data_IF_231064986464
#
_entry.id   IF_231064986464
#
_cell.length_a   1.000
_cell.length_b   1.000
_cell.length_c   1.000
_cell.angle_alpha   90.00
_cell.angle_beta   90.00
_cell.angle_gamma   90.00
#
_symmetry.space_group_name_H-M   'P 1'
#
loop_
_entity.id
_entity.type
_entity.pdbx_description
1 polymer ?
#
# COMPACT_ATOMS: atom_id res chain seq x y z
N UNK A 1 -70.93 13.99 -21.99
CA UNK A 1 -70.86 13.03 -22.09
C UNK A 1 -72.47 12.79 -23.40
N UNK A 2 -73.02 14.19 -23.45
CA UNK A 2 -74.25 14.26 -24.43
C UNK A 2 -74.17 13.11 -25.84
N UNK A 3 -72.62 12.95 -26.25
CA UNK A 3 -72.25 11.97 -27.47
C UNK A 3 -72.49 10.73 -27.56
N UNK A 4 -72.40 10.39 -26.15
CA UNK A 4 -72.55 8.96 -25.74
C UNK A 4 -74.23 8.39 -25.78
N UNK A 5 -74.99 9.49 -25.95
CA UNK A 5 -76.52 9.31 -25.66
C UNK A 5 -77.38 9.75 -27.29
N UNK A 6 -76.78 9.29 -28.33
CA UNK A 6 -77.17 9.78 -29.88
C UNK A 6 -77.88 8.39 -30.03
N UNK A 7 -78.83 8.73 -30.52
CA UNK A 7 -79.57 7.84 -31.18
C UNK A 7 -79.82 6.91 -32.01
N UNK A 8 -78.65 7.36 -32.46
CA UNK A 8 -78.21 6.57 -34.02
C UNK A 8 -76.73 6.28 -33.49
N UNK A 9 -76.59 4.72 -33.60
CA UNK A 9 -75.49 3.87 -32.90
C UNK A 9 -74.06 4.32 -33.19
N UNK A 10 -74.25 4.78 -34.59
CA UNK A 10 -72.86 5.10 -35.46
C UNK A 10 -72.49 6.86 -34.73
N UNK A 11 -73.28 7.53 -34.63
CA UNK A 11 -72.70 8.68 -33.94
C UNK A 11 -72.24 8.90 -32.76
N UNK A 12 -72.56 7.54 -31.73
CA UNK A 12 -71.72 7.20 -30.58
C UNK A 12 -70.24 6.76 -30.46
N UNK A 13 -69.71 7.56 -29.11
CA UNK A 13 -68.30 7.41 -29.41
C UNK A 13 -67.89 5.58 -29.38
N UNK A 14 -66.58 4.97 -29.84
CA UNK A 14 -66.49 3.50 -29.38
C UNK A 14 -66.03 4.00 -28.29
N UNK A 15 -65.99 2.53 -27.56
CA UNK A 15 -65.68 2.11 -25.99
C UNK A 15 -64.24 2.56 -25.95
N UNK A 16 -63.27 2.48 -26.67
CA UNK A 16 -62.14 3.24 -26.53
C UNK A 16 -62.00 4.54 -26.59
N UNK A 17 -62.91 4.97 -26.96
CA UNK A 17 -62.90 6.70 -27.29
C UNK A 17 -63.64 6.96 -25.75
N UNK A 18 -64.23 6.57 -25.84
CA UNK A 18 -64.71 6.92 -24.01
C UNK A 18 -63.84 6.32 -23.05
N UNK A 19 -63.22 5.10 -23.00
CA UNK A 19 -62.09 5.14 -22.18
C UNK A 19 -61.14 5.96 -21.82
N UNK A 20 -60.10 6.72 -23.48
CA UNK A 20 -59.80 7.89 -23.28
C UNK A 20 -60.05 9.15 -22.64
N UNK A 21 -61.46 9.13 -23.00
CA UNK A 21 -62.25 10.70 -22.39
C UNK A 21 -61.86 10.15 -20.85
N UNK A 22 -62.53 9.29 -20.37
CA UNK A 22 -62.21 9.14 -18.90
C UNK A 22 -61.06 8.35 -18.23
N UNK A 23 -59.81 8.11 -18.77
CA UNK A 23 -58.62 8.71 -18.23
C UNK A 23 -58.14 9.66 -18.28
N UNK A 24 -58.27 10.84 -19.05
CA UNK A 24 -58.38 12.04 -19.15
C UNK A 24 -58.88 12.88 -18.20
N UNK A 25 -59.70 12.35 -17.97
CA UNK A 25 -60.67 12.72 -16.18
C UNK A 25 -60.20 12.25 -15.11
N UNK A 26 -59.99 11.58 -15.10
CA UNK A 26 -59.02 10.31 -13.83
C UNK A 26 -57.92 10.54 -13.69
N UNK A 27 -56.90 10.32 -14.58
CA UNK A 27 -55.89 10.31 -14.74
C UNK A 27 -55.13 11.79 -15.29
N UNK A 28 -55.43 12.94 -14.24
CA UNK A 28 -54.66 13.83 -14.05
C UNK A 28 -53.56 13.89 -14.87
N UNK A 29 -52.46 14.28 -15.93
CA UNK A 29 -51.26 13.78 -16.29
C UNK A 29 -50.18 14.85 -15.32
N UNK A 30 -49.35 14.35 -14.65
CA UNK A 30 -48.79 14.61 -13.11
C UNK A 30 -48.09 15.58 -12.90
N UNK A 31 -47.44 16.38 -14.75
CA UNK A 31 -46.82 17.05 -15.19
C UNK A 31 -47.53 18.70 -15.33
N UNK A 32 -48.76 18.45 -15.49
CA UNK A 32 -49.21 20.03 -15.92
C UNK A 32 -49.63 21.18 -14.55
N UNK A 33 -50.20 22.09 -14.45
CA UNK A 33 -50.61 23.07 -13.95
C UNK A 33 -52.00 23.07 -13.97
N UNK A 34 -52.78 22.99 -13.02
CA UNK A 34 -53.85 23.07 -13.07
C UNK A 34 -54.47 24.20 -14.06
N UNK A 35 -53.87 25.55 -14.11
CA UNK A 35 -53.53 26.47 -15.36
C UNK A 35 -54.22 26.34 -16.15
N UNK A 36 -53.35 24.91 -16.79
CA UNK A 36 -53.25 24.48 -18.06
C UNK A 36 -54.92 23.28 -18.54
N UNK A 37 -55.72 23.47 -17.72
CA UNK A 37 -56.90 22.80 -17.74
C UNK A 37 -57.69 23.02 -19.14
N UNK A 38 -58.15 22.33 -19.87
CA UNK A 38 -59.06 23.15 -21.00
C UNK A 38 -59.73 23.47 -20.08
N UNK A 39 -60.87 24.53 -20.57
CA UNK A 39 -61.53 25.40 -20.47
C UNK A 39 -62.96 24.73 -20.09
N UNK A 40 -62.82 23.80 -21.67
CA UNK A 40 -64.18 23.03 -21.68
C UNK A 40 -64.32 21.36 -20.88
N UNK A 41 -63.06 20.99 -20.40
CA UNK A 41 -63.12 19.92 -19.68
C UNK A 41 -63.39 20.31 -17.62
N UNK A 42 -62.97 21.91 -17.72
CA UNK A 42 -63.59 22.20 -16.42
C UNK A 42 -64.86 22.88 -16.12
N UNK A 43 -65.69 23.39 -17.54
CA UNK A 43 -66.73 23.25 -17.71
C UNK A 43 -67.93 22.16 -17.50
N UNK A 44 -67.32 21.17 -17.82
CA UNK A 44 -67.83 19.50 -17.78
C UNK A 44 -67.59 19.01 -16.40
N UNK A 45 -66.87 19.24 -15.81
CA UNK A 45 -66.44 19.03 -14.52
C UNK A 45 -67.63 19.51 -13.22
N UNK A 46 -67.58 20.92 -13.61
CA UNK A 46 -68.48 21.77 -12.78
C UNK A 46 -69.86 21.45 -13.68
N UNK A 47 -70.69 21.20 -14.43
CA UNK A 47 -71.97 21.22 -14.79
C UNK A 47 -71.97 19.52 -13.88
N UNK A 48 -71.07 18.71 -13.85
CA UNK A 48 -71.15 17.17 -13.40
C UNK A 48 -71.45 17.43 -12.13
N UNK A 49 -70.96 17.94 -11.00
CA UNK A 49 -70.54 18.28 -10.07
C UNK A 49 -72.43 18.95 -9.15
N UNK A 50 -72.62 20.08 -10.29
CA UNK A 50 -74.24 20.79 -9.73
C UNK A 50 -75.10 20.44 -10.82
N UNK A 51 -75.05 19.12 -11.31
CA UNK A 51 -76.13 18.02 -11.75
C UNK A 51 -77.26 18.20 -10.38
N UNK A 52 -78.59 18.52 -10.85
CA UNK A 52 -79.27 18.03 -9.32
C UNK A 52 -79.50 16.08 -9.35
N UNK A 53 -78.75 15.75 -8.24
CA UNK A 53 -78.80 14.40 -7.66
C UNK A 53 -80.30 14.23 -7.96
N UNK A 54 -81.09 13.73 -8.73
CA UNK A 54 -83.01 13.59 -8.88
C UNK A 54 -82.82 12.21 -8.36
N UNK A 55 -82.76 11.94 -7.11
CA UNK A 55 -83.66 10.22 -6.75
C UNK A 55 -84.58 10.30 -7.43
N UNK A 56 -84.92 10.25 -9.01
CA UNK A 56 -85.74 9.22 -9.80
C UNK A 56 -85.84 7.68 -9.29
N UNK A 57 -87.17 7.77 -8.96
CA UNK A 57 -87.53 6.21 -8.46
C UNK A 57 -87.06 5.90 -9.67
N UNK A 58 -86.33 4.78 -9.89
CA UNK A 58 -86.10 4.30 -11.32
C UNK A 58 -87.41 3.73 -11.29
N UNK A 59 -88.18 3.76 -12.44
CA UNK A 59 -89.24 2.86 -13.13
C UNK A 59 -87.80 2.15 -13.76
N UNK A 60 -87.60 0.78 -12.74
CA UNK A 60 -86.73 0.14 -13.30
C UNK A 60 -87.47 -1.08 -14.31
N UNK A 61 -87.99 -0.50 -15.21
CA UNK A 61 -87.90 -1.27 -16.73
C UNK A 61 -86.69 -1.43 -17.46
N UNK A 62 -85.85 -2.35 -16.97
CA UNK A 62 -85.24 -2.73 -17.82
C UNK A 62 -85.21 -3.20 -19.61
N UNK A 63 -84.55 -2.61 -19.97
CA UNK A 63 -85.36 -3.03 -21.58
C UNK A 63 -85.03 -4.45 -21.73
N UNK A 64 -85.47 -5.30 -22.45
CA UNK A 64 -85.73 -6.62 -21.74
C UNK A 64 -84.37 -7.61 -22.60
N UNK A 65 -84.05 -6.40 -23.74
CA UNK A 65 -82.53 -6.57 -23.82
C UNK A 65 -81.04 -6.48 -23.32
N UNK A 66 -81.54 -5.70 -22.26
CA UNK A 66 -80.62 -5.12 -21.57
C UNK A 66 -80.18 -6.59 -20.41
N UNK A 67 -80.46 -7.87 -20.86
CA UNK A 67 -79.70 -8.84 -20.03
C UNK A 67 -78.29 -8.49 -19.94
N UNK A 68 -77.79 -8.12 -19.55
CA UNK A 68 -76.53 -8.28 -19.15
C UNK A 68 -76.49 -9.02 -17.94
N UNK A 69 -76.18 -10.54 -18.34
CA UNK A 69 -75.95 -11.63 -17.56
C UNK A 69 -74.58 -10.99 -16.82
N UNK A 70 -74.77 -10.25 -15.62
CA UNK A 70 -74.03 -10.38 -14.63
C UNK A 70 -74.49 -11.82 -13.97
N UNK A 71 -74.55 -12.89 -14.71
CA UNK A 71 -73.73 -13.81 -13.50
C UNK A 71 -73.05 -13.22 -12.80
N UNK A 72 -73.39 -12.38 -11.33
CA UNK A 72 -72.72 -12.79 -10.36
C UNK A 72 -71.53 -13.84 -10.83
N UNK A 73 -70.43 -13.79 -11.10
CA UNK A 73 -69.83 -15.16 -11.22
C UNK A 73 -69.33 -15.46 -9.62
N UNK A 74 -69.62 -16.81 -9.01
CA UNK A 74 -70.14 -16.73 -7.70
C UNK A 74 -68.61 -16.41 -7.45
N UNK A 75 -68.26 -15.48 -6.23
CA UNK A 75 -67.13 -14.91 -6.39
C UNK A 75 -66.65 -16.22 -4.95
N UNK A 76 -67.04 -16.85 -4.95
CA UNK A 76 -66.30 -18.41 -3.79
C UNK A 76 -66.41 -19.35 -4.55
N UNK A 77 -66.04 -19.65 -5.99
CA UNK A 77 -65.55 -21.13 -6.58
C UNK A 77 -64.24 -20.96 -5.91
N UNK A 78 -64.05 -21.98 -5.79
CA UNK A 78 -62.85 -22.98 -4.54
C UNK A 78 -61.70 -22.81 -6.20
N UNK A 79 -61.78 -22.52 -7.42
CA UNK A 79 -61.02 -22.22 -8.51
C UNK A 79 -60.76 -20.93 -7.97
N UNK A 80 -61.10 -19.37 -8.04
CA UNK A 80 -60.75 -18.44 -7.48
C UNK A 80 -59.81 -18.41 -6.55
N UNK A 81 -60.28 -19.24 -5.34
CA UNK A 81 -59.40 -19.94 -3.90
C UNK A 81 -57.86 -20.06 -4.48
N UNK A 82 -58.12 -21.55 -5.40
CA UNK A 82 -56.53 -22.09 -6.07
C UNK A 82 -55.82 -20.65 -6.24
N UNK A 83 -56.40 -20.21 -7.02
CA UNK A 83 -55.56 -18.93 -7.95
C UNK A 83 -55.33 -18.02 -6.76
N UNK A 84 -55.79 -17.52 -6.24
CA UNK A 84 -55.26 -16.35 -5.15
C UNK A 84 -54.22 -17.09 -4.45
N UNK A 85 -54.06 -18.28 -3.78
CA UNK A 85 -53.09 -18.96 -3.48
C UNK A 85 -52.27 -19.26 -4.19
N UNK A 86 -51.94 -19.58 -5.19
CA UNK A 86 -51.18 -19.79 -6.31
C UNK A 86 -50.68 -18.10 -6.29
N UNK A 87 -51.50 -17.09 -6.26
CA UNK A 87 -50.41 -15.65 -6.62
C UNK A 87 -49.77 -15.13 -5.78
N UNK A 88 -50.59 -15.90 -4.37
CA UNK A 88 -49.71 -15.65 -3.41
C UNK A 88 -48.53 -15.84 -3.09
N UNK A 89 -47.95 -17.44 -3.64
CA UNK A 89 -47.12 -17.80 -3.05
C UNK A 89 -46.00 -17.94 -4.39
N UNK A 90 -46.67 -16.94 -5.66
CA UNK A 90 -45.58 -16.96 -6.80
C UNK A 90 -45.45 -15.16 -5.90
N UNK A 91 -45.94 -14.26 -5.50
CA UNK A 91 -45.61 -13.14 -4.81
C UNK A 91 -43.92 -13.31 -4.22
N UNK A 92 -44.59 -14.37 -3.26
CA UNK A 92 -43.30 -14.89 -2.16
C UNK A 92 -41.85 -15.22 -2.54
N UNK A 93 -42.09 -16.23 -3.32
CA UNK A 93 -41.24 -16.76 -4.55
C UNK A 93 -40.40 -15.42 -4.62
N UNK A 94 -41.09 -14.61 -5.99
CA UNK A 94 -40.72 -13.54 -5.96
C UNK A 94 -39.24 -12.31 -5.44
N UNK A 95 -40.44 -12.49 -4.19
CA UNK A 95 -39.46 -11.30 -2.55
C UNK A 95 -38.35 -12.05 -2.69
N UNK A 96 -38.41 -13.46 -2.57
CA UNK A 96 -37.21 -14.03 -1.72
C UNK A 96 -36.30 -14.03 -3.05
N UNK A 97 -36.34 -14.30 -4.04
CA UNK A 97 -35.47 -14.50 -5.25
C UNK A 97 -34.96 -12.76 -5.29
N UNK A 98 -35.40 -11.98 -5.34
CA UNK A 98 -35.10 -10.63 -5.30
C UNK A 98 -34.41 -10.30 -3.92
N UNK A 99 -34.70 -11.03 -3.02
CA UNK A 99 -33.63 -10.81 -1.04
C UNK A 99 -32.48 -11.80 -1.74
N UNK A 100 -32.25 -12.52 -2.16
CA UNK A 100 -31.05 -13.60 -2.92
C UNK A 100 -30.25 -12.77 -3.52
N UNK A 101 -31.13 -12.09 -4.89
CA UNK A 101 -30.25 -11.40 -6.02
C UNK A 101 -29.54 -9.77 -4.96
N UNK A 102 -29.99 -9.53 -3.67
CA UNK A 102 -29.26 -8.35 -3.31
C UNK A 102 -28.05 -8.84 -2.36
N UNK A 103 -28.32 -10.10 -1.85
CA UNK A 103 -27.60 -10.50 -0.59
C UNK A 103 -26.23 -11.01 -1.63
N UNK A 104 -26.66 -11.65 -2.69
CA UNK A 104 -25.24 -12.19 -3.66
C UNK A 104 -24.48 -10.66 -4.26
N UNK A 105 -25.34 -9.87 -4.47
CA UNK A 105 -24.91 -8.74 -4.63
C UNK A 105 -23.60 -8.04 -3.78
N UNK A 106 -24.31 -7.84 -2.58
CA UNK A 106 -23.01 -7.55 -1.27
C UNK A 106 -22.28 -8.40 -1.16
N UNK A 107 -22.21 -9.75 -1.10
CA UNK A 107 -21.20 -10.91 -1.46
C UNK A 107 -20.08 -10.74 -2.36
N UNK A 108 -20.82 -10.11 -3.41
CA UNK A 108 -19.58 -10.19 -4.61
C UNK A 108 -18.87 -8.71 -4.59
N UNK A 109 -19.24 -7.65 -3.99
CA UNK A 109 -18.83 -6.01 -3.72
C UNK A 109 -17.86 -6.11 -2.10
N UNK A 110 -18.01 -6.95 -1.11
CA UNK A 110 -17.34 -7.43 -0.49
C UNK A 110 -16.10 -8.25 -0.56
N UNK A 111 -16.44 -9.29 -1.90
CA UNK A 111 -14.99 -9.89 -2.48
C UNK A 111 -14.40 -8.95 -3.03
N UNK A 112 -14.41 -8.17 -3.31
CA UNK A 112 -13.70 -7.48 -4.35
C UNK A 112 -12.68 -6.65 -3.70
N UNK A 113 -13.57 -6.11 -2.56
CA UNK A 113 -12.94 -5.04 -1.61
C UNK A 113 -12.17 -5.54 -1.42
N UNK A 114 -12.19 -6.90 -0.33
CA UNK A 114 -11.10 -7.65 0.17
C UNK A 114 -9.94 -8.13 -0.93
N UNK A 115 -10.25 -8.25 -2.28
CA UNK A 115 -9.31 -8.21 -3.02
C UNK A 115 -8.46 -7.44 -3.48
N UNK A 116 -9.04 -6.20 -3.24
CA UNK A 116 -8.30 -4.91 -4.10
C UNK A 116 -7.57 -4.65 -2.78
N UNK A 117 -7.93 -5.08 -1.36
CA UNK A 117 -7.11 -4.53 -0.34
C UNK A 117 -5.82 -5.17 -0.09
N UNK A 118 -6.24 -6.64 -0.57
CA UNK A 118 -5.01 -7.84 -0.40
C UNK A 118 -3.87 -7.48 -1.58
N UNK A 119 -4.59 -6.60 -2.70
CA UNK A 119 -3.85 -6.61 -3.89
C UNK A 119 -2.84 -5.00 -2.87
N UNK A 120 -3.38 -4.24 -2.88
CA UNK A 120 -2.68 -3.45 -2.33
C UNK A 120 -1.75 -3.79 -1.26
N UNK A 121 -1.81 -4.53 0.03
CA UNK A 121 -1.18 -4.52 0.62
C UNK A 121 0.38 -5.54 0.23
N UNK A 122 -0.08 -6.35 -0.61
CA UNK A 122 1.06 -7.22 -1.54
C UNK A 122 2.08 -6.00 -2.28
N UNK A 123 1.49 -5.24 -3.13
CA UNK A 123 2.72 -4.03 -3.63
C UNK A 123 2.77 -3.26 -2.60
N UNK A 124 2.80 -3.31 -1.29
CA UNK A 124 3.80 -2.01 -0.19
C UNK A 124 4.62 -3.27 0.04
N UNK A 125 4.18 -4.91 0.31
CA UNK A 125 5.07 -5.60 0.97
C UNK A 125 6.43 -5.58 -0.31
N UNK A 126 6.03 -5.94 -1.55
CA UNK A 126 7.13 -6.48 -2.25
C UNK A 126 8.01 -4.68 -2.65
N UNK A 127 7.33 -3.28 -2.75
CA UNK A 127 7.93 -2.17 -2.55
C UNK A 127 9.09 -2.00 -1.12
N UNK A 128 8.46 -2.73 -0.42
CA UNK A 128 9.69 -2.94 1.10
C UNK A 128 10.54 -4.10 0.97
N UNK A 129 10.30 -5.19 0.18
CA UNK A 129 11.18 -6.17 0.35
C UNK A 129 12.33 -5.81 -0.59
N UNK A 130 11.87 -4.95 -2.09
CA UNK A 130 12.62 -4.36 -2.56
C UNK A 130 13.88 -3.59 -2.33
N UNK A 131 13.29 -2.74 -0.76
CA UNK A 131 14.00 -1.72 -0.63
C UNK A 131 15.17 -2.20 0.54
N UNK A 132 14.65 -3.05 1.03
CA UNK A 132 15.72 -3.95 1.96
C UNK A 132 16.32 -4.80 1.23
N UNK A 133 16.20 -5.43 0.34
CA UNK A 133 17.28 -6.11 -0.96
C UNK A 133 18.60 -5.30 -1.61
N UNK A 134 18.00 -3.94 -1.72
CA UNK A 134 18.91 -3.08 -2.18
C UNK A 134 20.31 -2.55 -0.79
N UNK A 135 19.34 -2.65 0.55
CA UNK A 135 20.01 -1.84 1.88
C UNK A 135 21.02 -3.34 2.07
N UNK A 136 20.81 -4.39 2.10
CA UNK A 136 21.48 -5.66 1.93
C UNK A 136 22.73 -5.99 1.21
N UNK A 137 22.31 -5.53 -0.54
CA UNK A 137 23.33 -5.68 -1.37
C UNK A 137 24.21 -4.44 -0.55
N UNK A 138 23.83 -3.12 -0.35
CA UNK A 138 24.92 -1.85 0.28
C UNK A 138 26.04 -2.06 1.37
N UNK A 139 25.39 -3.04 2.03
CA UNK A 139 25.55 -3.17 3.09
C UNK A 139 26.64 -4.85 2.78
N UNK A 140 26.60 -5.64 2.28
CA UNK A 140 27.66 -6.44 1.71
C UNK A 140 28.55 -5.69 0.86
N UNK A 141 28.74 -5.11 -0.04
CA UNK A 141 29.48 -3.98 -0.82
C UNK A 141 30.66 -3.74 0.49
N UNK A 142 30.16 -2.61 1.04
CA UNK A 142 30.78 -2.25 2.04
C UNK A 142 31.28 -2.77 2.97
N UNK A 143 30.94 -4.12 3.57
CA UNK A 143 31.80 -5.13 4.24
C UNK A 143 33.00 -5.86 3.15
N UNK A 144 32.71 -6.13 2.24
CA UNK A 144 33.73 -6.71 1.35
C UNK A 144 34.99 -5.54 0.88
N UNK A 145 34.34 -4.16 0.65
CA UNK A 145 35.19 -3.55 1.05
C UNK A 145 36.90 -2.66 2.56
N UNK A 146 35.78 -3.26 3.21
CA UNK A 146 36.36 -3.15 5.19
C UNK A 146 37.12 -4.71 4.82
N UNK A 147 36.84 -5.78 4.18
CA UNK A 147 37.81 -7.21 4.50
C UNK A 147 39.02 -6.67 3.41
N UNK A 148 38.52 -6.12 2.65
CA UNK A 148 39.87 -5.53 1.66
C UNK A 148 40.56 -5.05 2.38
N UNK A 149 40.67 -3.58 3.06
CA UNK A 149 41.19 -3.05 3.61
C UNK A 149 42.06 -3.31 4.65
N UNK A 150 41.14 -4.25 5.60
CA UNK A 150 41.77 -5.17 6.67
C UNK A 150 43.08 -5.86 6.46
N UNK A 151 42.69 -6.93 5.17
CA UNK A 151 43.23 -7.33 5.36
C UNK A 151 44.95 -6.95 4.45
N UNK A 152 44.93 -5.54 3.81
CA UNK A 152 46.08 -5.28 3.02
C UNK A 152 46.92 -4.52 4.37
N UNK A 153 46.51 -3.95 5.54
CA UNK A 153 46.78 -3.59 6.49
C UNK A 153 47.46 -4.61 7.07
N UNK A 154 46.61 -6.02 7.07
CA UNK A 154 47.38 -6.99 7.83
C UNK A 154 48.86 -7.27 7.36
N UNK A 155 48.59 -7.25 5.97
CA UNK A 155 49.95 -7.60 5.08
C UNK A 155 51.04 -6.27 5.07
N UNK A 156 50.44 -5.43 5.80
CA UNK A 156 51.89 -4.29 5.51
C UNK A 156 52.10 -4.37 7.25
N UNK A 157 51.21 -4.61 8.26
CA UNK A 157 51.97 -4.79 9.69
C UNK A 157 52.98 -6.39 9.71
N UNK A 158 52.87 -7.19 8.61
CA UNK A 158 53.78 -8.46 8.70
C UNK A 158 55.00 -8.01 7.87
N UNK A 159 54.70 -7.30 6.88
CA UNK A 159 55.94 -6.85 6.45
C UNK A 159 57.03 -5.45 7.71
N UNK A 160 56.59 -4.89 7.45
CA UNK A 160 56.79 -4.40 9.42
C UNK A 160 57.86 -4.99 10.59
N UNK A 161 56.89 -5.79 10.42
CA UNK A 161 57.63 -7.03 11.68
C UNK A 161 58.69 -7.53 11.17
N UNK A 162 58.61 -7.94 10.30
CA UNK A 162 59.69 -8.46 9.43
C UNK A 162 60.67 -7.52 9.59
N UNK A 163 60.70 -6.35 8.77
CA UNK A 163 61.99 -5.11 8.99
C UNK A 163 61.65 -4.65 10.27
N UNK A 164 61.57 -4.77 10.97
CA UNK A 164 61.69 -4.63 12.29
C UNK A 164 62.72 -5.84 13.05
N UNK A 165 62.45 -6.78 12.74
CA UNK A 165 63.30 -7.99 13.61
C UNK A 165 64.72 -8.01 12.82
N UNK A 166 64.81 -7.63 11.55
CA UNK A 166 66.14 -7.31 10.67
C UNK A 166 67.09 -6.18 11.17
N UNK A 167 65.85 -5.47 11.23
CA UNK A 167 66.99 -4.12 12.22
C UNK A 167 67.47 -4.30 13.63
N UNK A 168 65.91 -5.08 14.54
CA UNK A 168 67.05 -5.54 15.60
C UNK A 168 68.37 -6.31 15.57
N UNK A 169 68.64 -7.42 14.56
CA UNK A 169 69.58 -8.22 14.33
C UNK A 169 70.44 -7.27 14.13
N UNK A 170 70.67 -6.53 13.44
CA UNK A 170 71.55 -5.41 13.05
C UNK A 170 72.52 -4.69 14.14
N UNK A 171 70.90 -3.93 14.79
CA UNK A 171 71.36 -2.97 16.37
C UNK A 171 72.43 -4.30 17.04
N UNK A 172 71.65 -5.78 17.48
CA UNK A 172 72.21 -6.50 18.64
C UNK A 172 73.66 -6.33 18.22
N UNK A 173 73.96 -6.74 16.47
CA UNK A 173 75.69 -7.03 16.07
C UNK A 173 76.56 -6.10 16.42
N UNK A 174 75.68 -4.44 15.79
CA UNK A 174 76.37 -3.70 15.93
C UNK A 174 76.81 -3.17 17.66
N UNK A 175 75.71 -3.10 18.50
CA UNK A 175 76.55 -3.47 20.14
C UNK A 175 77.67 -4.07 20.24
N UNK A 176 77.21 -5.40 19.73
CA UNK A 176 78.42 -6.31 19.69
C UNK A 176 80.29 -5.49 19.41
N UNK A 177 80.34 -5.10 18.21
CA UNK A 177 81.07 -4.61 17.59
C UNK A 177 81.89 -3.56 18.59
N UNK A 178 80.94 -2.87 18.69
CA UNK A 178 81.55 -1.46 19.70
C UNK A 178 81.44 -1.61 21.21
N UNK A 179 81.36 -2.87 21.44
CA UNK A 179 81.63 -3.36 22.88
C UNK A 179 82.55 -4.12 22.61
N UNK A 180 83.75 -4.77 21.51
CA UNK A 180 84.26 -5.60 20.96
C UNK A 180 85.54 -3.79 20.96
N UNK A 181 85.26 -3.02 20.22
CA UNK A 181 86.28 -1.89 19.64
C UNK A 181 85.97 -1.06 21.02
N UNK A 182 85.55 -1.06 22.18
CA UNK A 182 86.17 -0.59 23.43
C UNK A 182 86.85 -1.15 24.43
N UNK A 183 86.67 -2.86 24.18
CA UNK A 183 87.67 -3.66 24.97
C UNK A 183 89.30 -3.48 24.27
N UNK A 184 89.31 -3.56 23.38
CA UNK A 184 90.60 -2.77 22.25
C UNK A 184 91.53 -1.69 22.43
N UNK A 185 90.53 -0.58 22.59
CA UNK A 185 90.43 0.79 23.16
C UNK A 185 91.33 0.73 24.60
N UNK A 186 90.75 0.28 25.68
CA UNK A 186 91.07 0.13 27.00
C UNK A 186 92.41 -0.97 26.96
N UNK A 187 92.75 -1.79 26.37
CA UNK A 187 94.01 -2.78 26.05
C UNK A 187 95.17 -1.46 25.46
N UNK A 188 94.70 -0.85 24.36
CA UNK A 188 95.70 -0.24 23.62
C UNK A 188 96.30 1.10 24.71
N UNK A 189 95.42 1.52 25.66
CA UNK A 189 95.42 2.63 26.46
C UNK A 189 96.27 1.92 27.29
N UNK A 190 96.42 0.91 28.02
CA UNK A 190 96.75 0.13 28.94
C UNK A 190 98.59 -0.22 28.28
N UNK A 191 98.50 -0.42 27.21
CA UNK A 191 99.56 -0.49 26.61
C UNK A 191 100.63 0.81 26.57
N UNK A 192 99.76 1.67 26.10
CA UNK A 192 100.48 2.94 26.42
C UNK A 192 100.99 3.29 27.58
N UNK A 193 99.97 3.30 27.98
CA UNK A 193 100.61 3.71 30.31
C UNK A 193 101.98 3.03 30.58
N UNK A 194 101.75 1.67 29.91
CA UNK A 194 103.45 0.99 30.17
C UNK A 194 104.38 1.55 29.63
N UNK A 195 104.10 1.58 28.06
CA UNK A 195 105.70 2.13 27.60
C UNK A 195 105.89 4.09 27.94
N UNK A 196 104.64 4.79 28.34
CA UNK A 196 105.28 5.74 28.78
C UNK A 196 106.10 5.73 30.60
N UNK A 197 105.62 4.42 31.48
CA UNK A 197 106.19 4.50 32.68
C UNK A 197 107.80 4.07 32.27
N UNK A 198 107.72 2.82 31.12
CA UNK A 198 109.30 3.09 30.76
C UNK A 198 109.92 3.67 29.77
N UNK A 199 109.60 4.70 28.99
CA UNK A 199 110.24 5.52 28.83
C UNK A 199 110.81 6.96 29.96
N UNK A 200 110.13 6.94 31.12
CA UNK A 200 110.42 7.43 32.19
C UNK A 200 111.33 7.08 33.24
N UNK A 201 111.83 6.27 33.32
CA UNK A 201 112.32 5.33 33.81
C UNK A 201 113.98 5.13 33.27
N UNK A 202 113.79 5.06 31.53
CA UNK A 202 115.03 5.25 31.27
C UNK A 202 115.71 6.95 31.14
N UNK A 203 114.24 7.44 30.89
CA UNK A 203 115.05 8.88 31.05
C UNK A 203 115.52 9.50 32.15
N UNK A 204 115.39 9.02 33.46
CA UNK A 204 115.37 9.21 34.49
C UNK A 204 116.90 8.40 35.07
N UNK A 205 116.96 7.16 34.67
CA UNK A 205 118.58 6.38 34.00
C UNK A 205 119.74 7.20 33.89
N UNK A 206 119.35 7.76 32.55
CA UNK A 206 120.27 8.42 31.57
C UNK A 206 121.06 9.54 32.49
N UNK A 207 119.84 10.24 32.93
CA UNK A 207 120.25 11.43 33.70
C UNK A 207 121.26 10.77 35.29
N UNK A 208 121.10 9.71 35.58
CA UNK A 208 122.18 9.33 36.40
C UNK A 208 123.38 9.01 35.73
N UNK A 209 123.13 8.28 34.79
CA UNK A 209 124.35 7.92 34.17
C UNK A 209 125.48 9.33 33.70
N UNK A 210 124.57 10.50 33.19
CA UNK A 210 124.92 11.95 32.68
C UNK A 210 125.78 12.29 34.20
N UNK A 211 125.20 12.30 35.08
CA UNK A 211 125.57 12.60 36.56
C UNK A 211 126.87 12.28 37.23
N UNK A 212 127.16 11.02 36.68
CA UNK A 212 128.26 9.52 36.89
C UNK A 212 129.53 10.53 36.23
N UNK A 213 129.09 10.09 34.51
CA UNK A 213 130.02 10.67 33.54
C UNK A 213 130.76 12.04 33.94
N UNK A 214 130.26 12.88 34.67
CA UNK A 214 130.44 14.39 35.03
C UNK A 214 131.57 14.45 35.88
N UNK A 215 131.31 13.33 37.04
CA UNK A 215 131.66 12.97 38.02
C UNK A 215 133.43 12.63 37.70
N UNK A 216 133.65 12.31 36.02
CA UNK A 216 134.86 11.71 36.55
C UNK A 216 135.72 12.03 35.22
N UNK A 217 135.29 13.29 34.95
CA UNK A 217 135.98 14.89 33.74
C UNK A 217 136.20 15.47 34.68
N UNK A 218 135.85 16.01 35.90
CA UNK A 218 136.42 16.95 36.90
C UNK A 218 137.69 16.13 37.79
#
# INVERSE_FOLDING_TARGET
>A
MKKCWDEDPLKRPSSKEVLNIIKNWIFHPSNKKIKDINKELKSNITEFINAPIEYNNLIVESHPKACCTSHLLDFTSKELNEILEGFQGFLELKQNYQGSQNELQNIQMELINLQQNSTLQNEEFAKKESTLQIQITNLQSEKQALDGKLTEQLKQISQLNQEKNNLQDKLVQTETIIQELKFQQDQFKNQLNQSQIGYKQIEEENLKLEKIAETYYQ
#
